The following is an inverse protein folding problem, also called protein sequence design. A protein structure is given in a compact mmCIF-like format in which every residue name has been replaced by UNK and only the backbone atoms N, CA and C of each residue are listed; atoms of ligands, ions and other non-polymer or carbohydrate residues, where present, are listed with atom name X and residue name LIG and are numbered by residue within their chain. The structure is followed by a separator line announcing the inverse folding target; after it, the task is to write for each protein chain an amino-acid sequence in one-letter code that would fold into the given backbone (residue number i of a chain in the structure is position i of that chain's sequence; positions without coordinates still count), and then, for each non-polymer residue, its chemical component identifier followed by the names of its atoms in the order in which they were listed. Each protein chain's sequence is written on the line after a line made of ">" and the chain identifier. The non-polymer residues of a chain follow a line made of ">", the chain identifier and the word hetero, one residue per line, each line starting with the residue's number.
data_IF_126099760375
#
_entry.id   IF_126099760375
#
_cell.length_a   1.000
_cell.length_b   1.000
_cell.length_c   1.000
_cell.angle_alpha   90.00
_cell.angle_beta   90.00
_cell.angle_gamma   90.00
#
_symmetry.space_group_name_H-M   'P 1'
#
loop_
_entity.id
_entity.type
_entity.pdbx_description
1 polymer ?
#
# COMPACT_ATOMS: atom_id res chain seq x y z
N UNK A 1 -5.86 -12.17 7.19
CA UNK A 1 -4.16 -11.90 6.09
C UNK A 1 -3.99 -10.33 6.42
N UNK A 2 -4.73 -9.12 6.15
CA UNK A 2 -3.89 -8.24 6.57
C UNK A 2 -3.89 -8.07 7.55
N UNK A 3 -4.99 -7.84 8.50
CA UNK A 3 -4.92 -8.09 9.89
C UNK A 3 -3.22 -8.63 10.68
N UNK A 4 -3.36 -10.11 10.03
CA UNK A 4 -2.17 -10.64 10.39
C UNK A 4 -1.16 -10.83 10.50
N UNK A 5 -0.82 -10.30 9.25
CA UNK A 5 0.59 -8.86 8.53
C UNK A 5 0.93 -7.98 8.98
N UNK A 6 -0.31 -6.85 9.71
CA UNK A 6 -0.03 -5.99 10.17
C UNK A 6 0.63 -6.42 11.58
N UNK A 7 -0.61 -7.02 12.30
CA UNK A 7 -0.19 -7.80 13.39
C UNK A 7 1.51 -8.21 13.70
N UNK A 8 1.88 -9.17 12.62
CA UNK A 8 3.37 -9.32 12.99
C UNK A 8 4.74 -8.18 12.67
N UNK A 9 4.23 -7.19 12.46
CA UNK A 9 4.77 -6.53 11.94
C UNK A 9 4.74 -4.60 12.78
N UNK A 10 5.10 -4.64 13.75
CA UNK A 10 5.18 -3.63 14.81
C UNK A 10 5.66 -2.11 13.51
N UNK A 11 4.42 -1.11 13.96
CA UNK A 11 4.77 -0.55 13.02
C UNK A 11 4.01 0.26 11.68
N UNK A 12 4.06 -0.94 10.91
CA UNK A 12 3.27 -1.71 9.84
C UNK A 12 1.77 -0.64 10.09
N UNK A 13 1.29 0.06 8.76
CA UNK A 13 -0.25 0.07 8.50
C UNK A 13 -0.99 -0.47 7.73
N UNK A 14 -2.62 -0.57 7.50
CA UNK A 14 -3.09 -1.24 7.15
C UNK A 14 -4.09 -0.09 6.37
N UNK A 15 -4.57 -0.92 5.35
CA UNK A 15 -5.86 -0.49 4.33
C UNK A 15 -6.57 -1.21 3.44
N UNK A 16 -7.97 -1.65 3.97
CA UNK A 16 -8.83 -2.37 3.41
C UNK A 16 -10.14 -1.43 3.18
N UNK A 17 -11.38 -2.60 2.75
CA UNK A 17 -12.50 -1.96 2.64
C UNK A 17 -13.14 -1.73 3.45
N UNK A 18 -13.10 -2.34 5.16
CA UNK A 18 -13.97 -1.96 6.04
C UNK A 18 -12.89 -0.81 6.62
N UNK A 19 -12.36 -0.29 6.17
CA UNK A 19 -11.95 0.68 6.73
C UNK A 19 -12.98 2.41 6.53
N UNK A 20 -13.09 3.16 7.79
CA UNK A 20 -13.66 4.14 7.66
C UNK A 20 -12.51 5.10 6.50
N UNK A 21 -12.72 5.98 5.67
CA UNK A 21 -11.95 7.27 4.72
C UNK A 21 -11.19 7.99 5.70
N UNK A 22 -11.31 8.26 6.95
CA UNK A 22 -10.50 8.81 7.44
C UNK A 22 -9.61 7.98 8.28
N UNK A 23 -9.84 6.82 8.12
CA UNK A 23 -9.23 5.58 8.84
C UNK A 23 -8.06 5.77 7.41
N UNK A 24 -8.18 5.63 6.54
CA UNK A 24 -7.19 5.32 4.74
C UNK A 24 -6.26 6.08 4.72
N UNK A 25 -7.26 7.54 5.32
CA UNK A 25 -6.45 8.73 5.01
C UNK A 25 -5.15 9.05 6.11
N UNK A 26 -5.40 8.43 7.11
CA UNK A 26 -4.68 8.59 8.53
C UNK A 26 -3.46 7.16 7.71
N UNK A 27 -3.92 6.40 7.35
CA UNK A 27 -2.81 5.16 7.33
C UNK A 27 -2.11 5.28 6.41
N UNK A 28 -2.42 6.23 4.88
CA UNK A 28 -1.66 6.77 4.10
C UNK A 28 -0.75 7.67 4.51
N UNK A 29 -1.39 8.72 5.11
CA UNK A 29 -0.77 9.77 5.58
C UNK A 29 1.20 9.26 6.04
N UNK A 30 0.78 8.14 7.45
CA UNK A 30 1.15 7.61 8.20
C UNK A 30 2.56 7.02 7.63
N UNK A 31 2.29 6.48 6.50
CA UNK A 31 3.11 5.35 5.77
C UNK A 31 4.18 6.54 5.15
N UNK A 32 3.04 7.95 4.59
CA UNK A 32 4.29 8.72 3.74
C UNK A 32 5.13 9.54 4.57
N UNK A 33 4.71 10.09 5.71
CA UNK A 33 5.05 11.37 6.61
C UNK A 33 6.49 10.49 7.46
N UNK A 34 6.04 9.32 7.72
CA UNK A 34 6.79 8.69 9.31
C UNK A 34 7.42 7.30 8.89
N UNK A 35 8.96 8.19 8.81
CA UNK A 35 10.51 6.90 8.83
C UNK A 35 9.94 5.53 9.43
N UNK A 36 9.65 5.46 10.84
CA UNK A 36 8.90 4.52 11.71
C UNK A 36 8.04 3.57 11.15
N UNK A 37 7.37 4.14 10.09
CA UNK A 37 6.04 3.05 9.52
C UNK A 37 6.61 2.33 8.14
N UNK A 38 7.73 1.08 8.40
CA UNK A 38 8.25 0.27 7.51
C UNK A 38 7.27 -0.33 6.17
N UNK A 39 6.20 -0.70 6.34
CA UNK A 39 5.08 -1.48 5.97
C UNK A 39 3.81 -0.99 5.67
N UNK A 40 3.23 -1.20 4.51
CA UNK A 40 2.15 -0.50 4.07
C UNK A 40 1.09 -2.02 3.44
N UNK A 41 0.08 -2.15 4.07
CA UNK A 41 -0.79 -3.85 3.95
C UNK A 41 -2.11 -3.31 3.35
N UNK A 42 -2.08 -3.63 2.30
CA UNK A 42 -3.24 -2.91 1.93
C UNK A 42 -3.89 -4.81 0.42
N UNK A 43 -5.21 -4.13 0.40
CA UNK A 43 -6.10 -5.44 -0.36
C UNK A 43 -6.25 -4.71 -1.42
N UNK A 44 -5.76 -5.42 -2.62
CA UNK A 44 -5.48 -5.18 -4.49
C UNK A 44 -6.70 -4.25 -4.41
N UNK A 45 -7.96 -4.47 -4.31
CA UNK A 45 -9.10 -3.51 -4.88
C UNK A 45 -9.36 -2.36 -4.33
N UNK A 46 -8.92 -1.85 -2.62
CA UNK A 46 -8.81 -1.17 -1.96
C UNK A 46 -7.36 0.30 -2.33
N UNK A 47 -6.21 -0.93 -2.70
CA UNK A 47 -5.56 -0.01 -3.24
C UNK A 47 -5.32 0.79 -4.89
N UNK A 48 -7.04 0.53 -5.01
CA UNK A 48 -7.06 0.71 -6.83
C UNK A 48 -8.10 2.37 -6.64
N UNK A 49 -8.06 2.70 -5.41
CA UNK A 49 -9.05 4.12 -5.13
C UNK A 49 -8.20 5.23 -5.64
N UNK A 50 -6.82 5.41 -5.87
CA UNK A 50 -6.18 6.52 -6.41
C UNK A 50 -5.12 7.25 -5.27
N UNK A 51 -4.29 6.36 -4.35
CA UNK A 51 -3.37 6.36 -3.82
C UNK A 51 -2.61 6.97 -4.16
N UNK A 52 -1.48 7.85 -3.36
CA UNK A 52 -0.15 7.89 -3.37
C UNK A 52 0.57 7.21 -1.87
N UNK A 53 1.88 6.48 -3.06
CA UNK A 53 2.32 5.54 -2.28
C UNK A 53 3.85 5.28 -2.25
N UNK A 54 4.40 7.05 -3.01
CA UNK A 54 5.78 7.28 -2.97
C UNK A 54 6.72 6.84 -2.28
N UNK A 55 6.63 6.85 -0.81
CA UNK A 55 7.50 6.27 -0.10
C UNK A 55 7.53 4.87 -0.29
N UNK A 56 7.34 4.37 -0.82
CA UNK A 56 7.83 2.49 -0.96
C UNK A 56 8.35 2.28 -2.26
N UNK A 57 9.38 1.74 -1.69
CA UNK A 57 10.61 1.57 -3.55
C UNK A 57 10.29 0.23 -3.58
N UNK A 58 9.56 -0.85 -3.00
CA UNK A 58 9.02 -2.50 -2.85
C UNK A 58 7.47 -2.30 -2.90
N UNK A 59 6.98 -3.24 -3.74
CA UNK A 59 6.13 -3.79 -3.72
C UNK A 59 6.32 -5.44 -3.65
N UNK A 60 5.34 -6.16 -2.95
CA UNK A 60 5.12 -7.62 -2.78
C UNK A 60 3.73 -7.75 -2.92
N UNK A 61 3.14 -8.62 -3.98
CA UNK A 61 1.92 -9.12 -4.57
C UNK A 61 1.71 -10.41 -2.95
N UNK A 62 0.69 -10.46 -2.34
CA UNK A 62 0.62 -11.75 -1.63
C UNK A 62 0.08 -12.60 -2.35
N UNK A 63 -1.11 -12.20 -3.01
CA UNK A 63 -1.62 -12.89 -4.21
C UNK A 63 -2.09 -12.29 -5.60
N UNK A 64 -2.41 -13.02 -6.51
CA UNK A 64 -2.83 -12.29 -7.80
C UNK A 64 -4.20 -12.41 -7.83
N UNK A 65 -4.61 -10.88 -8.62
CA UNK A 65 -5.97 -10.80 -8.94
C UNK A 65 -5.96 -11.28 -10.10
N UNK A 66 -7.64 -11.98 -10.32
CA UNK A 66 -7.99 -12.70 -11.88
C UNK A 66 -7.77 -11.41 -12.92
N UNK A 67 -8.02 -10.16 -12.61
CA UNK A 67 -7.74 -9.25 -13.57
C UNK A 67 -6.28 -8.20 -13.48
N UNK A 68 -5.63 -8.39 -14.44
CA UNK A 68 -4.40 -8.08 -14.35
C UNK A 68 -4.06 -6.46 -14.15
N UNK A 69 -5.23 -5.65 -15.11
CA UNK A 69 -5.20 -4.38 -14.58
C UNK A 69 -5.30 -3.64 -13.45
N UNK A 70 -5.73 -4.47 -12.48
CA UNK A 70 -6.42 -4.14 -11.07
C UNK A 70 -4.47 -4.41 -10.57
N UNK A 71 -3.69 -5.08 -10.80
CA UNK A 71 -2.63 -5.22 -10.05
C UNK A 71 -1.41 -4.26 -10.72
N UNK A 72 -1.68 -3.96 -11.76
CA UNK A 72 -1.00 -2.53 -12.70
C UNK A 72 -1.17 -1.37 -11.95
N UNK A 73 -2.43 -1.12 -12.04
CA UNK A 73 -3.41 0.27 -11.14
C UNK A 73 -2.38 0.47 -9.65
N UNK A 74 -2.31 -0.76 -8.91
CA UNK A 74 -1.86 -0.99 -7.90
C UNK A 74 -0.59 -0.66 -7.62
N UNK A 75 0.40 -0.90 -9.06
CA UNK A 75 2.16 -1.01 -8.42
C UNK A 75 2.05 0.45 -9.29
N UNK A 76 1.13 1.24 -10.35
CA UNK A 76 0.96 2.46 -10.36
C UNK A 76 0.97 3.40 -9.72
N UNK A 77 0.71 3.17 -7.81
CA UNK A 77 0.44 3.97 -6.45
C UNK A 77 1.75 4.39 -5.75
N UNK A 78 2.91 2.95 -6.78
CA UNK A 78 4.29 3.10 -5.86
C UNK A 78 5.13 4.32 -7.30
N UNK A 79 4.67 3.48 -8.71
CA UNK A 79 5.51 4.03 -9.40
C UNK A 79 5.02 5.63 -10.15
N UNK A 80 4.91 6.07 -8.77
CA UNK A 80 4.02 7.84 -9.27
C UNK A 80 5.05 9.34 -9.49
N UNK A 81 4.55 9.83 -9.69
CA UNK A 81 5.19 11.09 -10.03
C UNK A 81 5.42 11.86 -8.24
N UNK A 82 6.94 12.15 -7.76
CA UNK A 82 7.21 11.90 -6.31
C UNK A 82 8.06 10.80 -5.53
N UNK A 83 7.87 9.90 -6.31
CA UNK A 83 8.78 8.64 -6.45
C UNK A 83 10.54 9.24 -6.71
N UNK A 84 11.55 9.09 -5.82
CA UNK A 84 12.80 9.21 -5.54
C UNK A 84 13.92 7.95 -5.80
N UNK A 85 13.52 6.64 -5.79
CA UNK A 85 13.90 5.62 -5.73
C UNK A 85 13.62 4.53 -6.77
N UNK A 86 14.03 3.70 -7.08
CA UNK A 86 13.46 2.65 -8.06
C UNK A 86 12.49 2.01 -7.08
N UNK A 87 11.47 1.15 -8.03
CA UNK A 87 10.19 0.59 -7.53
C UNK A 87 10.60 -0.92 -8.36
N UNK A 88 10.91 -1.66 -7.40
CA UNK A 88 10.91 -2.83 -7.72
C UNK A 88 9.47 -3.71 -7.40
N UNK A 89 8.97 -4.55 -8.21
CA UNK A 89 7.57 -5.74 -7.93
C UNK A 89 7.66 -6.68 -7.79
N UNK A 90 7.54 -7.53 -7.06
CA UNK A 90 7.20 -8.72 -7.08
C UNK A 90 5.95 -9.64 -6.54
#
# INVERSE_FOLDING_TARGET
>A
VIEEVAAAFPGAVMLYGGMTDQQKDNSVRRFQDDPSCPLFVGSIQAAGVGLTLTAASNVVFAELDWVPANLMQAEDRCHRMGQTDSVLVQ
#
